data_IF_310332721481
#
_entry.id   IF_310332721481
#
_cell.length_a   1.000
_cell.length_b   1.000
_cell.length_c   1.000
_cell.angle_alpha   90.00
_cell.angle_beta   90.00
_cell.angle_gamma   90.00
#
_symmetry.space_group_name_H-M   'P 1'
#
loop_
_entity.id
_entity.type
_entity.pdbx_description
1 polymer ?
#
# COMPACT_ATOMS: atom_id res chain seq x y z
N UNK A 1 -10.96 9.42 32.05
CA UNK A 1 -10.29 9.17 31.36
C UNK A 1 -9.75 7.44 31.07
N UNK A 2 -9.99 7.04 31.94
CA UNK A 2 -10.10 5.09 31.93
C UNK A 2 -11.19 4.99 31.10
N UNK A 3 -12.10 5.41 30.99
CA UNK A 3 -13.46 5.01 30.20
C UNK A 3 -13.48 5.46 28.79
N UNK A 4 -12.58 6.51 27.98
CA UNK A 4 -11.99 6.71 26.97
C UNK A 4 -11.12 5.55 26.32
N UNK A 5 -10.29 5.48 27.47
CA UNK A 5 -9.56 4.04 26.42
C UNK A 5 -9.69 3.02 26.38
N UNK A 6 -10.78 2.61 27.24
CA UNK A 6 -11.50 1.17 27.25
C UNK A 6 -12.40 1.40 25.79
N UNK A 7 -13.26 2.38 25.51
CA UNK A 7 -13.88 2.64 24.67
C UNK A 7 -13.08 2.60 22.56
N UNK A 8 -12.21 3.18 23.17
CA UNK A 8 -11.27 3.31 22.00
C UNK A 8 -10.52 2.05 21.81
N UNK A 9 -10.44 1.01 22.58
CA UNK A 9 -9.52 -0.31 22.86
C UNK A 9 -10.77 -1.20 22.19
N UNK A 10 -12.08 -0.73 22.63
CA UNK A 10 -13.24 -2.22 22.52
C UNK A 10 -13.55 -1.99 20.42
N UNK A 11 -13.45 -0.38 20.04
CA UNK A 11 -14.67 0.00 19.58
C UNK A 11 -14.19 -0.96 17.56
N UNK A 12 -12.64 -0.54 17.77
CA UNK A 12 -12.02 -1.38 16.61
C UNK A 12 -12.40 -3.08 16.31
N UNK A 13 -12.18 -3.95 17.39
CA UNK A 13 -12.82 -5.10 17.46
C UNK A 13 -14.50 -5.14 16.87
N UNK A 14 -14.92 -4.29 17.60
CA UNK A 14 -16.20 -4.01 17.28
C UNK A 14 -17.12 -3.78 15.70
N UNK A 15 -16.37 -2.73 15.35
CA UNK A 15 -16.24 -2.23 13.96
C UNK A 15 -15.46 -3.40 13.42
N UNK A 16 -15.18 -4.29 13.24
CA UNK A 16 -14.33 -5.74 12.20
C UNK A 16 -15.78 -6.46 12.71
N UNK A 17 -15.96 -6.55 13.68
CA UNK A 17 -17.30 -8.14 14.15
C UNK A 17 -18.87 -7.59 13.09
N UNK A 18 -18.74 -6.32 12.92
CA UNK A 18 -19.90 -5.17 12.91
C UNK A 18 -20.36 -4.94 11.07
N UNK A 19 -18.98 -4.62 10.90
CA UNK A 19 -19.53 -3.55 9.09
C UNK A 19 -18.32 -4.38 8.67
N UNK A 20 -19.08 -5.57 7.24
CA UNK A 20 -18.30 -5.83 6.44
C UNK A 20 -17.72 -4.94 5.49
N UNK A 21 -17.78 -4.02 5.45
CA UNK A 21 -17.01 -2.74 4.37
C UNK A 21 -14.98 -3.19 5.33
N UNK A 22 -15.38 -2.57 6.53
CA UNK A 22 -14.13 -2.69 7.57
C UNK A 22 -13.06 -4.29 7.27
N UNK A 23 -14.21 -5.23 7.28
CA UNK A 23 -13.43 -6.28 7.27
C UNK A 23 -13.06 -6.88 5.69
N UNK A 24 -13.67 -6.39 4.65
CA UNK A 24 -13.01 -6.62 3.77
C UNK A 24 -11.49 -6.01 3.01
N UNK A 25 -11.71 -4.46 3.85
CA UNK A 25 -10.46 -3.68 3.63
C UNK A 25 -9.51 -4.11 4.47
N UNK A 26 -10.10 -4.62 5.72
CA UNK A 26 -8.76 -4.93 6.57
C UNK A 26 -8.17 -6.37 5.98
N UNK A 27 -8.88 -7.30 5.57
CA UNK A 27 -8.36 -8.53 4.92
C UNK A 27 -7.10 -8.36 3.45
N UNK A 28 -7.83 -7.06 2.58
CA UNK A 28 -6.96 -6.89 1.81
C UNK A 28 -5.69 -5.70 2.18
N UNK A 29 -6.15 -5.20 3.01
CA UNK A 29 -5.07 -4.70 3.82
C UNK A 29 -3.70 -5.76 4.04
N UNK A 30 -4.13 -6.48 5.27
CA UNK A 30 -3.33 -7.69 5.65
C UNK A 30 -2.81 -8.21 4.73
N UNK A 31 -3.47 -8.49 3.42
CA UNK A 31 -2.76 -9.06 2.34
C UNK A 31 -1.78 -8.57 1.87
N UNK A 32 -1.79 -7.32 1.37
CA UNK A 32 -0.46 -6.47 1.24
C UNK A 32 0.40 -6.53 1.64
N UNK A 33 0.20 -5.86 3.13
CA UNK A 33 1.22 -5.73 3.88
C UNK A 33 2.08 -7.54 4.21
N UNK A 34 0.79 -8.48 4.12
CA UNK A 34 1.67 -9.87 4.29
C UNK A 34 2.90 -10.16 2.87
N UNK A 35 2.19 -9.71 1.90
CA UNK A 35 3.29 -10.13 0.79
C UNK A 35 4.88 -8.73 1.06
N UNK A 36 4.34 -7.61 1.09
CA UNK A 36 5.47 -7.12 1.61
C UNK A 36 6.43 -7.59 2.49
N UNK A 37 5.72 -7.82 4.02
CA UNK A 37 7.05 -8.55 4.75
C UNK A 37 7.87 -10.11 4.72
N UNK A 38 6.70 -10.86 3.11
CA UNK A 38 7.54 -11.72 2.61
C UNK A 38 8.93 -11.63 1.65
N UNK A 39 8.21 -10.52 0.98
CA UNK A 39 9.42 -9.79 0.35
C UNK A 39 10.58 -9.59 0.68
N UNK A 40 10.31 -8.63 1.46
CA UNK A 40 11.50 -7.82 2.57
C UNK A 40 12.32 -9.37 3.40
N UNK A 41 11.61 -10.51 4.02
CA UNK A 41 12.00 -11.58 4.28
C UNK A 41 13.28 -12.12 3.56
N UNK A 42 13.01 -12.13 2.33
CA UNK A 42 13.62 -13.31 1.32
C UNK A 42 14.35 -12.27 0.21
N UNK A 43 13.88 -10.99 0.70
CA UNK A 43 15.03 -9.78 -0.68
C UNK A 43 16.21 -10.17 -0.05
N UNK A 44 17.11 -10.84 0.81
CA UNK A 44 18.35 -10.43 0.89
C UNK A 44 19.30 -12.17 0.03
N UNK A 45 18.13 -13.34 0.20
CA UNK A 45 18.06 -14.24 -0.20
C UNK A 45 18.49 -14.47 -1.89
N UNK A 46 17.53 -13.48 -2.63
CA UNK A 46 17.82 -13.48 -3.46
C UNK A 46 18.76 -12.77 -3.95
N UNK A 47 19.35 -11.86 -3.95
CA UNK A 47 20.88 -11.27 -4.22
C UNK A 47 21.79 -12.20 -3.95
N UNK A 48 22.13 -12.63 -2.69
CA UNK A 48 23.08 -14.16 -1.81
C UNK A 48 23.52 -14.76 -3.34
N UNK A 49 21.76 -15.83 -3.35
CA UNK A 49 21.77 -16.91 -4.10
C UNK A 49 22.16 -16.82 -5.41
N UNK A 50 21.31 -15.93 -6.15
CA UNK A 50 21.06 -15.53 -7.58
C UNK A 50 21.80 -14.94 -8.18
N UNK A 51 22.50 -13.60 -7.43
CA UNK A 51 23.22 -12.58 -7.92
C UNK A 51 24.77 -13.34 -7.01
N UNK A 52 24.99 -14.02 -6.52
CA UNK A 52 26.37 -14.02 -5.54
C UNK A 52 26.82 -12.71 -5.25
N UNK A 53 26.32 -11.60 -4.95
CA UNK A 53 26.56 -10.76 -3.87
C UNK A 53 26.72 -10.87 -2.70
N UNK A 54 27.37 -10.25 -1.56
CA UNK A 54 27.34 -10.30 -0.51
C UNK A 54 25.94 -9.82 0.43
N UNK A 55 25.46 -10.56 2.05
CA UNK A 55 24.67 -10.06 2.26
C UNK A 55 24.46 -8.38 2.56
N UNK A 56 25.83 -7.47 2.80
CA UNK A 56 25.70 -6.32 2.84
C UNK A 56 25.32 -5.73 1.85
N UNK A 57 25.58 -6.31 0.32
CA UNK A 57 25.07 -4.80 -0.93
C UNK A 57 23.72 -5.57 -1.27
N UNK A 58 23.50 -6.87 -0.80
CA UNK A 58 21.97 -7.44 -1.10
C UNK A 58 21.36 -6.71 -0.03
N UNK A 59 21.67 -6.26 1.17
CA UNK A 59 21.00 -5.51 1.97
C UNK A 59 20.38 -3.88 1.39
N UNK A 60 21.74 -3.52 0.99
CA UNK A 60 21.35 -2.24 -0.06
C UNK A 60 20.49 -1.76 -0.32
N UNK A 61 19.90 -2.65 -1.42
CA UNK A 61 18.72 -3.29 -2.73
C UNK A 61 17.40 -2.31 -1.72
N UNK A 62 17.45 -3.09 -0.49
CA UNK A 62 16.21 -2.28 0.08
C UNK A 62 15.88 -0.52 -0.47
N UNK A 63 16.78 0.10 -0.55
CA UNK A 63 16.66 1.41 -0.87
C UNK A 63 15.79 1.71 -2.17
N UNK A 64 15.83 0.35 -2.80
CA UNK A 64 14.57 0.78 -4.45
C UNK A 64 13.08 0.31 -3.52
N UNK A 65 13.12 0.04 -2.74
CA UNK A 65 11.20 -0.13 -1.94
C UNK A 65 11.32 1.16 -1.49
N UNK A 66 12.33 1.87 -0.46
CA UNK A 66 11.76 3.42 -0.17
C UNK A 66 11.96 4.29 -1.45
N UNK A 67 12.44 4.11 -2.01
CA UNK A 67 12.75 4.80 -3.37
C UNK A 67 11.23 5.01 -3.90
N UNK A 68 10.58 3.73 -4.35
CA UNK A 68 9.27 3.37 -4.83
C UNK A 68 8.31 4.09 -4.16
N UNK A 69 8.13 3.41 -2.59
CA UNK A 69 6.99 3.72 -1.79
C UNK A 69 7.38 5.70 -1.65
N UNK A 70 8.99 6.11 -1.57
CA UNK A 70 8.60 7.51 -1.46
C UNK A 70 8.59 8.49 -2.63
N UNK A 71 8.55 7.64 -3.57
CA UNK A 71 8.11 8.56 -4.87
C UNK A 71 6.07 8.38 -5.27
N UNK A 72 5.65 7.42 -4.73
CA UNK A 72 4.28 6.76 -5.00
C UNK A 72 3.39 7.75 -4.23
N UNK A 73 4.33 7.97 -2.72
CA UNK A 73 3.59 8.87 -1.32
C UNK A 73 3.69 10.10 -2.06
N UNK A 74 5.31 10.34 -2.63
CA UNK A 74 5.03 11.83 -2.83
C UNK A 74 4.33 12.69 -4.23
N UNK A 75 4.24 11.59 -5.62
CA UNK A 75 3.76 12.27 -6.83
C UNK A 75 2.44 11.36 -6.65
N UNK A 76 2.16 9.89 -6.36
CA UNK A 76 0.99 9.21 -6.50
C UNK A 76 0.15 9.92 -5.52
N UNK A 77 0.03 10.41 -4.39
CA UNK A 77 -1.04 10.83 -3.17
C UNK A 77 -1.39 12.51 -4.13
N UNK A 78 -0.29 13.02 -4.85
CA UNK A 78 -0.30 14.58 -5.22
C UNK A 78 -1.83 14.36 -6.66
N UNK A 79 -0.91 13.65 -7.30
CA UNK A 79 -1.82 13.33 -8.45
C UNK A 79 -3.22 12.43 -7.90
N UNK A 80 -3.14 11.59 -6.78
CA UNK A 80 -4.44 11.12 -6.60
C UNK A 80 -5.34 12.75 -6.04
N UNK A 81 -5.09 13.40 -5.23
CA UNK A 81 -5.48 13.97 -4.44
C UNK A 81 -5.89 15.42 -5.87
N UNK A 82 -5.82 15.90 -6.70
CA UNK A 82 -5.52 16.55 -7.90
C UNK A 82 -7.24 15.50 -8.29
N UNK A 83 -7.16 14.41 -8.61
CA UNK A 83 -8.20 13.81 -9.47
C UNK A 83 -9.40 13.55 -8.42
N UNK A 84 -9.30 13.82 -7.44
CA UNK A 84 -9.94 13.65 -6.40
C UNK A 84 -10.94 15.21 -6.02
N UNK A 85 -10.00 16.51 -6.23
CA UNK A 85 -10.31 17.40 -6.40
C UNK A 85 -11.53 18.05 -7.31
N UNK A 86 -10.50 16.73 -8.39
CA UNK A 86 -11.11 17.86 -9.79
C UNK A 86 -12.64 16.40 -10.28
N UNK A 87 -13.31 15.38 -9.14
CA UNK A 87 -13.86 15.08 -9.48
C UNK A 87 -15.22 15.68 -8.23
N UNK A 88 -14.84 16.17 -7.19
CA UNK A 88 -15.58 16.67 -6.55
C UNK A 88 -16.03 18.06 -7.32
N UNK A 89 -14.89 19.14 -7.85
CA UNK A 89 -15.73 20.30 -8.58
C UNK A 89 -16.63 19.52 -9.55
N UNK A 90 -16.43 18.73 -10.26
CA UNK A 90 -17.30 18.25 -10.73
C UNK A 90 -19.26 17.41 -10.29
N UNK A 91 -18.92 16.98 -8.93
CA UNK A 91 -20.24 17.36 -8.45
C UNK A 91 -20.65 17.94 -7.40
N UNK A 92 -20.55 19.51 -8.19
CA UNK A 92 -21.40 20.30 -7.27
C UNK A 92 -20.52 20.80 -5.87
N UNK A 93 -18.95 20.57 -5.76
CA UNK A 93 -18.39 20.55 -4.59
C UNK A 93 -18.38 20.09 -3.48
N UNK A 94 -19.10 18.61 -3.67
CA UNK A 94 -19.54 17.79 -2.40
C UNK A 94 -18.57 16.44 -3.24
N UNK A 95 -17.44 16.01 -1.88
CA UNK A 95 -16.79 14.56 -1.90
C UNK A 95 -17.08 13.94 -1.66
N UNK A 96 -17.36 12.49 -2.11
CA UNK A 96 -17.53 11.14 -2.05
C UNK A 96 -16.17 10.58 -1.84
N UNK A 97 -16.22 9.55 -0.53
CA UNK A 97 -15.53 8.40 -0.49
C UNK A 97 -15.07 8.05 -1.72
N UNK A 98 -15.96 7.72 -2.73
CA UNK A 98 -15.83 6.66 -4.54
C UNK A 98 -14.88 7.68 -5.13
N UNK A 99 -15.24 8.50 -4.95
CA UNK A 99 -13.68 9.61 -5.91
C UNK A 99 -12.57 8.96 -5.85
N UNK A 100 -11.83 8.21 -4.34
CA UNK A 100 -10.78 7.68 -4.47
C UNK A 100 -11.00 6.02 -5.05
N UNK A 101 -12.42 5.42 -5.49
CA UNK A 101 -11.87 3.71 -5.98
C UNK A 101 -11.55 3.98 -7.50
N UNK A 102 -11.43 4.92 -8.45
CA UNK A 102 -10.53 4.62 -9.34
C UNK A 102 -9.14 4.80 -9.50
N UNK A 103 -8.62 5.19 -8.87
CA UNK A 103 -7.23 5.11 -7.99
C UNK A 103 -6.78 4.08 -7.30
N UNK A 104 -7.63 3.40 -6.63
CA UNK A 104 -7.63 2.12 -6.32
C UNK A 104 -7.30 1.07 -6.59
N UNK A 105 -8.64 1.23 -7.93
CA UNK A 105 -8.35 0.05 -9.02
C UNK A 105 -7.24 -0.29 -9.65
N UNK A 106 -6.52 1.59 -9.97
CA UNK A 106 -4.92 1.59 -10.92
C UNK A 106 -4.06 1.28 -9.81
N UNK A 107 -4.18 0.65 -8.70
CA UNK A 107 -3.10 0.33 -7.33
C UNK A 107 -3.19 -0.77 -7.53
N UNK A 108 -4.41 -1.66 -7.66
CA UNK A 108 -4.93 -2.99 -7.35
C UNK A 108 -4.35 -3.60 -8.82
N UNK A 109 -3.68 -2.89 -9.83
CA UNK A 109 -3.55 -3.61 -11.33
C UNK A 109 -2.16 -3.33 -11.50
N UNK A 110 -1.57 -2.17 -10.70
CA UNK A 110 0.23 -1.92 -10.48
C UNK A 110 0.68 -2.99 -9.45
N UNK A 111 0.20 -3.57 -8.47
CA UNK A 111 0.78 -4.43 -7.35
C UNK A 111 1.05 -5.58 -8.22
N UNK A 112 0.13 -6.49 -8.79
CA UNK A 112 0.68 -7.77 -9.05
C UNK A 112 1.51 -7.71 -10.55
N UNK A 113 1.70 -6.64 -11.48
CA UNK A 113 2.87 -6.47 -12.30
C UNK A 113 3.65 -6.01 -12.03
N UNK A 114 4.35 -5.02 -10.56
CA UNK A 114 5.19 -4.82 -9.87
C UNK A 114 5.46 -6.39 -9.42
N UNK A 115 5.22 -7.05 -8.76
CA UNK A 115 5.49 -8.49 -8.38
C UNK A 115 5.89 -9.54 -9.26
N UNK A 116 4.98 -9.43 -10.62
CA UNK A 116 5.35 -10.43 -11.15
C UNK A 116 7.00 -10.08 -12.43
N UNK A 117 6.73 -8.54 -12.23
CA UNK A 117 8.38 -8.16 -12.99
C UNK A 117 9.39 -8.61 -11.80
N UNK A 118 9.54 -8.44 -10.26
CA UNK A 118 9.85 -9.08 -9.64
C UNK A 118 9.88 -10.22 -9.70
N UNK A 119 9.35 -11.05 -9.66
CA UNK A 119 9.87 -12.56 -9.64
C UNK A 119 10.15 -13.07 -11.26
N UNK A 120 9.74 -12.29 -12.05
CA UNK A 120 10.35 -12.49 -13.43
C UNK A 120 11.74 -12.21 -13.61
N UNK A 121 12.20 -11.40 -12.68
CA UNK A 121 13.42 -10.18 -13.33
C UNK A 121 14.13 -11.24 -12.04
N UNK A 122 13.94 -12.08 -11.31
CA UNK A 122 15.05 -13.15 -10.96
C UNK A 122 15.82 -13.95 -11.24
N UNK A 123 16.68 -13.68 -12.21
CA UNK A 123 17.48 -14.92 -12.98
C UNK A 123 18.86 -14.19 -12.67
N UNK A 124 20.10 -15.40 -12.71
CA UNK A 124 21.45 -14.94 -12.84
C UNK A 124 21.83 -14.05 -14.18
N UNK A 125 21.09 -14.09 -15.23
CA UNK A 125 21.14 -13.47 -16.96
C UNK A 125 20.38 -12.39 -16.92
N UNK A 126 20.27 -11.38 -16.03
CA UNK A 126 19.10 -10.55 -16.13
C UNK A 126 19.63 -9.77 -14.82
N UNK A 127 20.31 -8.19 -15.28
CA UNK A 127 20.73 -7.08 -14.36
C UNK A 127 20.08 -6.92 -13.21
N UNK A 128 20.88 -6.88 -12.01
CA UNK A 128 20.39 -6.88 -10.72
C UNK A 128 19.39 -5.62 -10.26
N UNK A 129 19.44 -4.54 -11.20
CA UNK A 129 18.58 -3.39 -10.96
C UNK A 129 16.80 -3.74 -11.44
N UNK A 130 17.01 -5.00 -12.34
CA UNK A 130 15.30 -5.16 -12.93
C UNK A 130 14.43 -5.72 -11.35
N UNK A 131 14.84 -6.89 -10.69
CA UNK A 131 14.35 -7.03 -9.26
C UNK A 131 14.14 -5.56 -8.51
N UNK A 132 14.84 -4.54 -8.42
CA UNK A 132 14.85 -3.64 -7.99
C UNK A 132 13.51 -2.69 -8.60
N UNK A 133 13.63 -2.83 -9.76
CA UNK A 133 12.43 -1.98 -10.29
C UNK A 133 11.11 -2.28 -9.89
N UNK A 134 10.98 -3.80 -9.80
CA UNK A 134 9.99 -4.78 -9.77
C UNK A 134 9.27 -4.06 -8.24
N UNK A 135 10.43 -4.52 -7.59
CA UNK A 135 10.26 -3.97 -5.70
C UNK A 135 9.67 -2.45 -5.47
N UNK A 136 10.14 -1.68 -6.43
CA UNK A 136 10.08 -0.43 -5.84
C UNK A 136 8.56 -0.11 -6.71
N UNK A 137 8.20 -0.43 -7.56
CA UNK A 137 6.66 -0.60 -8.19
C UNK A 137 6.05 -1.40 -7.27
N UNK A 138 5.72 -2.26 -6.76
CA UNK A 138 5.47 -3.32 -5.92
C UNK A 138 5.17 -2.29 -4.40
N UNK A 139 6.29 -1.52 -4.09
CA UNK A 139 6.12 -0.75 -2.75
C UNK A 139 5.32 0.33 -2.79
N UNK A 140 5.51 1.09 -3.83
CA UNK A 140 4.99 2.28 -4.62
C UNK A 140 2.88 1.77 -4.49
N UNK A 141 3.04 1.23 -5.49
CA UNK A 141 1.56 0.64 -5.25
C UNK A 141 1.31 0.36 -3.57
N UNK A 142 1.77 -0.63 -3.42
CA UNK A 142 1.37 -0.99 -2.30
C UNK A 142 0.98 0.51 -1.27
N UNK A 143 2.08 1.37 -1.09
CA UNK A 143 1.65 2.66 -0.55
C UNK A 143 0.78 3.02 -0.84
N UNK A 144 0.74 3.43 -1.76
CA UNK A 144 -0.71 4.54 -2.44
C UNK A 144 -1.41 3.85 -2.57
N UNK A 145 -2.31 2.95 -2.21
CA UNK A 145 -3.17 1.91 -1.82
C UNK A 145 -3.89 2.36 -0.82
N UNK A 146 -2.83 1.79 0.03
CA UNK A 146 -3.00 1.62 1.70
C UNK A 146 -3.60 3.51 2.38
N UNK A 147 -2.73 4.65 1.38
CA UNK A 147 -3.26 5.93 1.62
C UNK A 147 -4.39 6.13 1.20
N UNK A 148 -5.34 5.43 -0.11
CA UNK A 148 -6.61 5.88 -0.36
C UNK A 148 -7.43 4.95 0.07
N UNK A 149 -7.29 3.86 0.80
CA UNK A 149 -8.11 2.80 1.89
C UNK A 149 -8.04 4.00 3.14
N UNK A 150 -6.76 4.35 3.81
CA UNK A 150 -7.25 5.07 5.13
C UNK A 150 -8.41 6.56 4.50
N UNK A 151 -7.57 7.02 3.27
CA UNK A 151 -8.53 8.55 3.07
C UNK A 151 -10.27 8.35 3.10
N UNK A 152 -10.52 6.44 2.30
CA UNK A 152 -11.59 6.06 1.94
C UNK A 152 -12.65 6.03 3.40
N UNK A 153 -11.72 5.61 4.25
CA UNK A 153 -12.11 5.36 5.28
C UNK A 153 -12.87 6.53 6.46
N UNK A 154 -11.77 7.53 6.48
CA UNK A 154 -11.90 8.90 6.89
C UNK A 154 -13.21 9.05 6.75
N UNK A 155 -13.32 9.61 5.64
CA UNK A 155 -15.07 10.20 4.44
C UNK A 155 -16.05 9.22 4.56
N UNK A 156 -15.80 7.91 4.82
CA UNK A 156 -16.99 6.97 5.34
C UNK A 156 -17.70 7.18 6.62
N UNK A 157 -16.54 7.33 7.58
CA UNK A 157 -16.70 7.22 8.70
C UNK A 157 -16.50 8.41 9.67
N UNK A 158 -16.46 9.74 9.06
CA UNK A 158 -16.38 11.32 9.80
C UNK A 158 -16.56 11.03 11.36
N UNK A 159 -17.60 10.24 11.99
CA UNK A 159 -17.11 10.20 13.02
C UNK A 159 -16.81 9.62 14.24
N UNK A 160 -16.12 8.44 13.45
CA UNK A 160 -15.66 7.50 13.80
C UNK A 160 -14.08 7.10 13.41
N UNK A 161 -13.77 8.05 12.38
CA UNK A 161 -12.86 7.82 11.53
C UNK A 161 -11.22 7.34 12.43
N UNK A 162 -11.19 8.17 13.80
CA UNK A 162 -9.89 7.49 14.33
C UNK A 162 -9.82 5.92 15.45
N UNK A 163 -11.02 5.57 15.56
CA UNK A 163 -11.46 3.93 15.48
C UNK A 163 -11.40 3.08 14.57
N UNK A 164 -11.30 3.43 13.39
CA UNK A 164 -11.81 2.91 12.14
C UNK A 164 -10.59 2.54 11.38
N UNK A 165 -9.80 3.44 11.70
CA UNK A 165 -8.42 3.45 11.22
C UNK A 165 -7.13 2.27 12.07
#
# INVERSE_FOLDING_TARGET
>A
MPELLRVSAIRPFKLLGTQPIVQVWSLYCAYLWGILYLLIATFPDVWTDTYKESVSIGSLNYISLFVGMGLASQVGTRIADRYYKKLCAQNGGQGLPEFRLPILIFGACIIPVGLFWYGWSVRPNVHWIMPNIGAAIYGGGTVLEVLCVMGYIIDTYQKYAASTM
#
